data_IF_341304689326
#
_entry.id   IF_341304689326
#
_cell.length_a   1.000
_cell.length_b   1.000
_cell.length_c   1.000
_cell.angle_alpha   90.00
_cell.angle_beta   90.00
_cell.angle_gamma   90.00
#
_symmetry.space_group_name_H-M   'P 1'
#
loop_
_entity.id
_entity.type
_entity.pdbx_description
1 polymer ?
#
# COMPACT_ATOMS: atom_id res chain seq x y z
N UNK A 1 6.85 44.75 47.25
CA UNK A 1 6.71 43.27 47.87
C UNK A 1 5.93 43.15 46.42
N UNK A 2 7.00 42.47 45.50
CA UNK A 2 6.56 42.20 44.31
C UNK A 2 5.38 40.83 43.73
N UNK A 3 4.65 40.16 43.62
CA UNK A 3 4.09 39.31 42.99
C UNK A 3 4.42 38.99 41.47
N UNK A 4 4.93 37.91 41.18
CA UNK A 4 5.70 37.59 40.47
C UNK A 4 4.32 36.82 39.54
N UNK A 5 3.46 36.99 38.72
CA UNK A 5 2.55 36.64 37.69
C UNK A 5 3.09 35.28 36.83
N UNK A 6 2.31 34.64 36.80
CA UNK A 6 2.88 32.86 36.37
C UNK A 6 1.92 33.10 35.03
N UNK A 7 2.61 33.25 33.84
CA UNK A 7 1.94 33.19 32.82
C UNK A 7 1.72 31.63 32.43
N UNK A 8 0.84 30.85 32.12
CA UNK A 8 0.48 29.65 32.42
C UNK A 8 0.62 29.78 30.57
N UNK A 9 1.45 29.50 30.01
CA UNK A 9 1.47 28.79 28.52
C UNK A 9 0.32 27.61 28.43
N UNK A 10 -0.19 27.70 27.41
CA UNK A 10 -1.20 26.24 27.34
C UNK A 10 -0.24 25.90 25.75
N UNK A 11 0.46 24.56 26.38
CA UNK A 11 0.69 24.39 25.05
C UNK A 11 -0.24 23.64 23.88
N UNK A 12 -1.14 24.07 23.29
CA UNK A 12 -1.77 23.58 22.09
C UNK A 12 -1.57 22.11 21.97
N UNK A 13 -2.45 21.35 22.05
CA UNK A 13 -1.83 19.54 21.23
C UNK A 13 -1.73 19.87 19.64
N UNK A 14 -0.15 19.31 19.76
CA UNK A 14 0.28 19.47 18.07
C UNK A 14 -0.57 18.58 17.56
N UNK A 15 -1.39 19.23 16.53
CA UNK A 15 -2.46 18.68 15.31
C UNK A 15 -0.83 17.66 14.85
N UNK A 16 -1.12 16.68 15.45
CA UNK A 16 -0.10 15.39 14.29
C UNK A 16 -1.14 15.29 12.69
N UNK A 17 -0.47 15.95 12.17
CA UNK A 17 -0.88 16.04 10.84
C UNK A 17 -0.49 14.47 10.12
N UNK A 18 -1.60 14.06 9.84
CA UNK A 18 -1.65 12.65 9.71
C UNK A 18 -0.38 12.49 7.90
N UNK A 19 0.45 11.71 8.28
CA UNK A 19 1.11 11.10 7.47
C UNK A 19 0.87 11.21 5.88
N UNK A 20 1.20 11.77 4.96
CA UNK A 20 0.97 11.82 3.56
C UNK A 20 2.08 10.74 2.52
N UNK A 21 1.70 9.65 2.09
CA UNK A 21 2.55 8.91 1.30
C UNK A 21 2.14 9.30 -0.01
N UNK A 22 2.67 9.46 -1.10
CA UNK A 22 2.76 9.61 -2.74
C UNK A 22 3.16 9.09 -3.33
N UNK A 23 2.61 8.57 -4.25
CA UNK A 23 3.18 7.49 -5.60
C UNK A 23 2.67 7.54 -6.46
N UNK A 24 2.73 6.77 -7.86
CA UNK A 24 2.01 6.64 -9.05
C UNK A 24 2.73 5.66 -9.93
N UNK A 25 2.49 5.84 -11.44
CA UNK A 25 3.04 5.45 -12.26
C UNK A 25 4.14 5.79 -12.83
N UNK A 26 4.69 4.73 -13.51
CA UNK A 26 6.38 4.99 -14.37
C UNK A 26 5.95 6.01 -15.01
N UNK A 27 4.91 6.33 -15.89
CA UNK A 27 5.18 7.61 -16.92
C UNK A 27 4.67 9.31 -16.41
N UNK A 28 4.11 9.02 -14.97
CA UNK A 28 3.90 10.19 -14.05
C UNK A 28 2.71 10.45 -14.45
N UNK A 29 1.87 9.68 -15.51
CA UNK A 29 0.50 10.53 -15.72
C UNK A 29 -0.57 9.94 -15.11
N UNK A 30 -0.60 9.06 -14.28
CA UNK A 30 -1.00 8.68 -12.59
C UNK A 30 -0.68 9.01 -11.41
N UNK A 31 -1.03 9.65 -10.55
CA UNK A 31 -0.40 10.22 -9.30
C UNK A 31 -1.66 9.51 -8.06
N UNK A 32 -1.36 9.48 -6.89
CA UNK A 32 -2.12 8.82 -6.05
C UNK A 32 -1.17 9.31 -4.55
N UNK A 33 -2.14 9.47 -3.26
CA UNK A 33 -1.81 9.62 -2.25
C UNK A 33 -2.52 9.02 -1.29
N UNK A 34 -1.99 8.23 -0.16
CA UNK A 34 -2.40 7.37 1.52
C UNK A 34 -2.19 8.30 2.09
N UNK A 35 -3.20 8.61 2.82
CA UNK A 35 -3.85 9.76 4.00
C UNK A 35 -3.15 8.55 4.94
N UNK A 36 -2.50 8.93 5.97
CA UNK A 36 -2.24 7.85 7.50
C UNK A 36 -1.65 6.61 7.38
N UNK A 37 -1.45 6.09 8.37
CA UNK A 37 -0.49 4.87 8.48
C UNK A 37 -1.33 3.66 7.52
N UNK A 38 -0.46 2.98 6.51
CA UNK A 38 -1.14 1.84 6.31
C UNK A 38 -1.85 1.00 6.94
N UNK A 39 -2.99 0.04 6.48
CA UNK A 39 -3.22 -0.76 7.19
C UNK A 39 -2.66 -2.28 7.52
N UNK A 40 -1.79 -2.73 6.66
CA UNK A 40 -0.88 -3.89 6.10
C UNK A 40 0.13 -3.92 5.05
N UNK A 41 1.14 -4.01 5.08
CA UNK A 41 1.67 -4.44 4.17
C UNK A 41 2.96 -6.08 4.49
N UNK A 42 2.50 -6.70 3.21
CA UNK A 42 2.72 -7.82 3.47
C UNK A 42 3.40 -8.49 1.52
N UNK A 43 3.75 -9.54 1.89
CA UNK A 43 4.18 -9.93 0.25
C UNK A 43 2.77 -11.08 -0.05
N UNK A 44 2.96 -11.13 -1.14
CA UNK A 44 1.50 -11.85 -1.68
C UNK A 44 2.60 -12.79 -3.19
N UNK A 45 2.67 -14.05 -3.15
CA UNK A 45 3.23 -15.51 -3.51
C UNK A 45 2.21 -15.87 -4.50
N UNK A 46 1.52 -15.28 -4.35
CA UNK A 46 -0.26 -16.05 -5.15
C UNK A 46 0.70 -16.31 -6.97
N UNK A 47 -0.19 -17.03 -7.81
CA UNK A 47 0.43 -17.05 -8.98
C UNK A 47 -0.65 -15.97 -9.79
N UNK A 48 -1.43 -15.36 -9.17
CA UNK A 48 -2.09 -14.27 -10.20
C UNK A 48 -1.52 -12.97 -9.47
N UNK A 49 -1.18 -12.92 -8.76
CA UNK A 49 -0.10 -11.53 -8.04
C UNK A 49 1.04 -11.79 -8.93
N UNK A 50 1.47 -12.71 -8.92
CA UNK A 50 2.36 -12.96 -10.11
C UNK A 50 2.74 -12.84 -11.53
N UNK A 51 1.41 -13.18 -12.09
CA UNK A 51 1.04 -13.09 -13.33
C UNK A 51 0.96 -11.98 -13.53
N UNK A 52 -0.51 -11.08 -12.62
CA UNK A 52 -1.05 -10.19 -13.27
C UNK A 52 0.36 -8.98 -12.96
N UNK A 53 1.52 -8.92 -11.88
CA UNK A 53 2.39 -7.73 -12.22
C UNK A 53 4.02 -8.43 -13.36
N UNK A 54 4.25 -9.84 -13.48
CA UNK A 54 5.12 -9.93 -14.19
C UNK A 54 6.13 -10.20 -13.23
N UNK A 55 6.36 -10.58 -11.97
CA UNK A 55 7.48 -10.24 -10.40
C UNK A 55 6.91 -11.77 -9.99
N UNK A 56 8.02 -12.68 -9.14
CA UNK A 56 8.32 -13.25 -8.46
C UNK A 56 7.26 -13.23 -6.98
N UNK A 57 6.68 -12.22 -6.80
CA UNK A 57 5.82 -11.27 -5.49
C UNK A 57 5.88 -10.33 -5.47
N UNK A 58 4.72 -9.78 -4.47
CA UNK A 58 4.19 -8.12 -5.20
C UNK A 58 4.41 -8.01 -3.44
N UNK A 59 5.16 -7.05 -3.04
CA UNK A 59 4.45 -6.11 -1.60
C UNK A 59 3.83 -5.29 -2.21
N UNK A 60 2.28 -5.87 -1.20
CA UNK A 60 1.47 -4.73 -0.93
C UNK A 60 1.12 -3.99 0.29
N UNK A 61 0.51 -2.23 0.30
CA UNK A 61 0.09 -1.65 1.04
C UNK A 61 -1.41 -1.91 1.07
N UNK A 62 -1.64 -2.07 2.31
CA UNK A 62 -3.52 -1.68 2.28
C UNK A 62 -3.45 -0.17 2.80
N UNK A 63 -4.87 0.16 2.36
CA UNK A 63 -5.14 1.45 2.55
C UNK A 63 -6.96 1.54 2.91
N UNK A 64 -7.52 1.79 3.63
CA UNK A 64 -8.95 2.40 3.75
C UNK A 64 -9.34 3.35 2.51
N UNK A 65 -9.95 2.56 2.13
CA UNK A 65 -11.00 3.48 0.86
C UNK A 65 -10.76 4.77 0.67
N UNK A 66 -11.33 5.59 1.91
CA UNK A 66 -11.33 6.87 2.18
C UNK A 66 -9.73 7.86 2.07
N UNK A 67 -8.81 6.81 2.78
CA UNK A 67 -7.76 7.43 2.48
C UNK A 67 -6.74 7.61 1.40
N UNK A 68 -7.49 6.67 0.36
CA UNK A 68 -6.87 6.28 -0.94
C UNK A 68 -7.01 7.47 -2.30
N UNK A 69 -6.32 8.44 -2.49
CA UNK A 69 -7.49 9.54 -3.77
C UNK A 69 -6.11 9.31 -4.32
N UNK A 70 -6.57 9.48 -5.54
CA UNK A 70 -6.00 9.60 -7.17
C UNK A 70 -5.91 10.85 -7.04
N UNK A 71 -4.69 11.44 -7.44
CA UNK A 71 -4.79 12.91 -7.22
C UNK A 71 -4.26 13.78 -8.45
N UNK A 72 -3.81 13.00 -9.65
CA UNK A 72 -3.81 12.87 -11.05
C UNK A 72 -3.87 11.92 -12.03
N UNK A 73 -4.95 12.02 -13.21
CA UNK A 73 -4.81 10.97 -13.93
C UNK A 73 -5.90 10.21 -13.46
N UNK A 74 -6.36 9.02 -14.22
CA UNK A 74 -7.25 7.83 -14.15
C UNK A 74 -6.85 6.69 -13.63
N UNK A 75 -6.72 5.84 -13.05
CA UNK A 75 -6.72 4.17 -12.76
C UNK A 75 -7.63 3.50 -13.54
N UNK A 76 -6.94 3.29 -14.56
CA UNK A 76 -7.85 1.83 -15.28
C UNK A 76 -8.27 0.98 -14.60
N UNK A 77 -9.36 -0.18 -14.60
CA UNK A 77 -9.56 -1.20 -13.67
C UNK A 77 -9.62 -2.13 -14.92
N UNK A 78 -9.38 -3.66 -14.33
CA UNK A 78 -9.62 -4.90 -15.24
C UNK A 78 -10.29 -5.85 -14.12
N UNK A 79 -11.49 -6.37 -14.59
CA UNK A 79 -11.97 -7.65 -13.70
C UNK A 79 -10.89 -8.96 -14.20
N UNK A 80 -10.01 -9.11 -12.96
CA UNK A 80 -9.32 -10.33 -13.57
C UNK A 80 -10.00 -11.80 -13.19
N UNK A 81 -10.48 -11.91 -12.36
CA UNK A 81 -11.16 -12.51 -11.84
C UNK A 81 -12.67 -12.28 -10.96
N UNK A 82 -13.73 -13.25 -11.26
CA UNK A 82 -15.12 -12.55 -10.31
C UNK A 82 -15.03 -11.93 -9.04
N UNK A 83 -15.27 -10.43 -9.18
CA UNK A 83 -15.40 -9.74 -8.10
C UNK A 83 -14.03 -9.34 -7.76
N UNK A 84 -13.08 -9.18 -8.40
CA UNK A 84 -11.34 -8.83 -7.99
C UNK A 84 -11.26 -7.91 -9.58
N UNK A 85 -11.10 -6.19 -8.85
CA UNK A 85 -10.77 -5.94 -9.72
C UNK A 85 -9.03 -5.58 -9.43
N UNK A 86 -8.12 -5.35 -11.02
CA UNK A 86 -6.78 -4.44 -10.66
C UNK A 86 -6.59 -3.64 -11.13
N UNK A 87 -5.92 -2.57 -10.65
CA UNK A 87 -5.96 -0.97 -11.09
C UNK A 87 -4.44 -0.67 -12.20
N UNK A 88 -4.32 -0.48 -12.87
CA UNK A 88 -3.36 0.16 -13.74
C UNK A 88 -3.17 1.37 -14.46
N UNK A 89 -1.69 2.00 -14.73
CA UNK A 89 -1.82 2.72 -15.85
C UNK A 89 -2.18 2.49 -17.39
N UNK A 90 -3.31 3.22 -17.86
CA UNK A 90 -3.52 2.66 -19.67
C UNK A 90 -2.17 3.22 -20.25
N UNK A 91 -1.34 4.09 -19.76
CA UNK A 91 -0.37 4.76 -20.49
C UNK A 91 0.72 4.01 -20.79
N UNK A 92 1.49 3.41 -19.32
CA UNK A 92 2.49 2.94 -19.37
C UNK A 92 2.38 1.63 -19.03
N UNK A 93 1.19 1.09 -18.04
CA UNK A 93 0.92 -0.65 -17.89
C UNK A 93 1.26 -0.61 -16.40
N UNK A 94 1.80 0.04 -15.44
CA UNK A 94 1.97 0.05 -14.57
C UNK A 94 1.01 -0.23 -13.65
N UNK A 95 1.39 -1.56 -12.59
CA UNK A 95 0.30 -2.30 -11.80
C UNK A 95 0.30 -1.34 -10.51
N UNK A 96 -0.60 -0.74 -10.40
CA UNK A 96 -1.33 0.28 -8.79
C UNK A 96 -1.73 -0.67 -7.83
N UNK A 97 -3.12 -1.27 -8.34
CA UNK A 97 -3.94 -0.98 -6.95
C UNK A 97 -4.59 -2.48 -6.73
N UNK A 98 -5.25 -2.99 -6.53
CA UNK A 98 -5.99 -4.74 -5.81
C UNK A 98 -6.73 -4.34 -5.15
N UNK A 99 -8.34 -4.54 -5.41
CA UNK A 99 -9.21 -4.55 -4.86
C UNK A 99 -9.86 -5.33 -5.57
N UNK A 100 -11.48 -5.88 -4.06
CA UNK A 100 -12.15 -6.87 -4.56
C UNK A 100 -13.18 -7.08 -3.54
N UNK A 101 -14.40 -7.44 -4.30
CA UNK A 101 -15.55 -7.36 -3.61
C UNK A 101 -15.46 -7.52 -1.61
N UNK A 102 -15.41 -8.73 -1.68
CA UNK A 102 -14.75 -9.45 0.18
C UNK A 102 -13.68 -8.79 0.74
N UNK A 103 -13.01 -7.28 -0.01
CA UNK A 103 -11.82 -6.83 0.48
C UNK A 103 -12.50 -5.67 0.82
N UNK A 104 -11.85 -5.22 2.35
CA UNK A 104 -12.42 -4.07 2.58
C UNK A 104 -11.51 -2.90 2.30
N UNK A 105 -10.19 -3.10 2.18
CA UNK A 105 -9.59 -2.08 1.72
C UNK A 105 -8.95 -2.51 0.77
N UNK A 106 -8.03 -0.97 -0.13
CA UNK A 106 -7.42 -0.97 -1.34
C UNK A 106 -5.92 -1.79 -0.94
N UNK A 107 -5.35 -2.66 -1.86
CA UNK A 107 -4.12 -2.94 -1.73
C UNK A 107 -3.31 -1.87 -3.18
N UNK A 108 -2.42 -1.36 -2.49
CA UNK A 108 -1.70 -0.53 -3.40
C UNK A 108 0.00 -1.05 -3.48
N UNK A 109 0.64 -1.37 -4.62
CA UNK A 109 2.05 -2.07 -4.97
C UNK A 109 2.76 -0.67 -4.15
N UNK A 110 3.56 -1.61 -3.25
CA UNK A 110 4.48 -0.91 -2.74
C UNK A 110 5.31 0.03 -3.02
N UNK A 111 6.09 -0.64 -4.12
CA UNK A 111 7.16 -0.39 -5.11
C UNK A 111 6.87 0.76 -5.78
N UNK A 112 5.31 1.31 -6.50
CA UNK A 112 4.85 2.46 -6.98
C UNK A 112 5.18 3.68 -5.92
N UNK A 113 5.17 3.88 -4.68
CA UNK A 113 5.66 4.72 -3.95
C UNK A 113 6.60 5.33 -4.04
N UNK A 114 6.85 6.83 -3.98
CA UNK A 114 8.03 7.62 -4.31
C UNK A 114 9.03 7.47 -3.13
N UNK A 115 8.61 7.52 -1.91
CA UNK A 115 9.37 7.09 -0.83
C UNK A 115 8.62 5.74 -0.23
N UNK A 116 9.67 4.45 -0.21
CA UNK A 116 9.38 3.48 0.14
C UNK A 116 10.13 2.86 1.54
N UNK A 117 11.07 4.31 2.34
CA UNK A 117 11.95 3.64 3.24
C UNK A 117 11.34 3.20 4.22
N UNK A 118 9.89 3.65 4.46
CA UNK A 118 9.05 3.36 5.85
C UNK A 118 8.28 2.03 5.59
N UNK A 119 8.46 1.33 4.03
CA UNK A 119 7.73 -0.13 3.99
C UNK A 119 8.63 -1.23 4.80
N UNK A 120 7.87 -1.89 5.53
CA UNK A 120 8.53 -2.73 6.33
C UNK A 120 7.27 -4.03 6.27
N UNK A 121 7.53 -5.59 4.92
CA UNK A 121 6.46 -6.21 4.86
C UNK A 121 6.41 -7.48 6.77
N UNK A 122 5.71 -7.28 6.60
CA UNK A 122 4.89 -7.79 7.96
C UNK A 122 5.08 -9.31 8.01
N UNK A 123 4.47 -9.84 6.73
CA UNK A 123 4.24 -11.09 6.55
C UNK A 123 4.26 -11.62 5.01
N UNK A 124 4.32 -12.94 4.88
CA UNK A 124 4.46 -13.59 3.86
C UNK A 124 3.46 -14.79 3.54
N UNK A 125 2.33 -14.75 2.39
CA UNK A 125 1.06 -15.15 2.32
C UNK A 125 1.71 -15.66 0.71
N UNK A 126 0.47 -16.80 0.65
CA UNK A 126 0.61 -17.56 -0.41
C UNK A 126 1.90 -18.24 -0.63
N UNK A 127 2.93 -18.98 0.00
CA UNK A 127 4.34 -19.26 0.04
C UNK A 127 3.53 -20.78 -0.59
N UNK A 128 3.01 -21.12 -0.71
CA UNK A 128 2.81 -22.70 -1.27
C UNK A 128 2.79 -22.33 -3.00
N UNK A 129 2.62 -20.92 -3.61
CA UNK A 129 2.86 -20.76 -4.35
C UNK A 129 4.20 -20.16 -4.89
N UNK A 130 5.16 -20.13 -3.95
CA UNK A 130 6.06 -19.38 -4.38
C UNK A 130 7.63 -19.95 -5.58
N UNK A 131 8.21 -19.34 -5.73
CA UNK A 131 8.99 -19.73 -7.03
C UNK A 131 10.21 -19.97 -6.18
N UNK A 132 10.81 -21.01 -6.96
CA UNK A 132 11.92 -21.58 -6.37
C UNK A 132 13.04 -20.81 -6.19
N UNK A 133 13.33 -20.08 -7.08
CA UNK A 133 14.13 -19.39 -6.74
C UNK A 133 14.34 -17.66 -6.02
N UNK A 134 13.19 -17.86 -5.18
CA UNK A 134 13.04 -16.49 -4.22
C UNK A 134 13.31 -17.11 -2.85
N UNK A 135 14.27 -16.38 -2.48
CA UNK A 135 14.47 -16.33 -0.71
C UNK A 135 13.48 -15.74 0.07
N UNK A 136 13.08 -16.64 1.14
CA UNK A 136 12.36 -15.98 1.89
C UNK A 136 12.71 -15.49 3.23
N UNK A 137 12.18 -14.26 3.86
CA UNK A 137 12.57 -13.84 4.83
C UNK A 137 11.40 -14.69 6.03
N UNK A 138 11.94 -16.10 6.72
CA UNK A 138 12.02 -16.67 7.59
C UNK A 138 11.36 -15.65 8.68
N UNK A 139 11.99 -14.72 9.16
CA UNK A 139 11.72 -13.84 10.10
C UNK A 139 10.19 -13.35 10.25
N UNK A 140 9.63 -13.14 9.04
CA UNK A 140 8.41 -12.64 8.78
C UNK A 140 7.13 -13.62 9.36
N UNK A 141 5.90 -13.48 9.61
CA UNK A 141 4.52 -14.29 9.57
C UNK A 141 4.56 -15.01 8.18
N UNK A 142 4.59 -16.61 7.75
CA UNK A 142 5.07 -16.96 6.86
C UNK A 142 3.62 -17.79 7.17
N UNK A 143 2.47 -17.67 5.75
CA UNK A 143 1.49 -18.62 6.21
C UNK A 143 1.46 -19.13 4.18
N UNK A 144 1.05 -20.47 4.46
CA UNK A 144 0.83 -21.24 2.99
C UNK A 144 -0.08 -20.52 2.03
N UNK A 145 -1.46 -19.76 2.40
CA UNK A 145 -1.86 -18.93 1.86
C UNK A 145 -2.34 -17.46 2.62
N UNK A 146 -3.92 -17.78 2.93
CA UNK A 146 -4.07 -16.50 4.02
C UNK A 146 -4.04 -16.86 5.16
N UNK A 147 -3.90 -15.56 6.03
CA UNK A 147 -4.20 -15.99 8.03
C UNK A 147 -5.51 -16.87 7.86
#
# INVERSE_FOLDING_TARGET
>A
METSGMTNASEKPSEKHAETHEGGCFCGSVRYAIEGAPTYMGNCHCRDCQRAIGASFVTWIGAKPENFVVTKGEIATCETSPGVHRGFCRRCGSSLTFTGDDWTDVAITAASLDDTSFVKPESNVYLDHRQPWVIIDEGLRCYDKLP
#
